data_IF_352251635204
#
_entry.id   IF_352251635204
#
_cell.length_a   1.000
_cell.length_b   1.000
_cell.length_c   1.000
_cell.angle_alpha   90.00
_cell.angle_beta   90.00
_cell.angle_gamma   90.00
#
_symmetry.space_group_name_H-M   'P 1'
#
loop_
_entity.id
_entity.type
_entity.pdbx_description
1 polymer ?
#
# COMPACT_ATOMS: atom_id res chain seq x y z
N UNK A 1 6.46 9.37 20.72
CA UNK A 1 7.62 8.63 19.92
C UNK A 1 8.78 9.45 19.88
N UNK A 2 9.79 8.87 20.03
CA UNK A 2 11.44 9.45 19.57
C UNK A 2 11.70 9.39 18.17
N UNK A 3 12.80 10.50 17.90
CA UNK A 3 12.70 10.61 16.81
C UNK A 3 14.00 9.26 16.37
N UNK A 4 14.37 8.50 17.54
CA UNK A 4 15.27 6.96 17.23
C UNK A 4 14.14 5.85 16.75
N UNK A 5 13.09 6.00 17.65
CA UNK A 5 11.58 5.35 17.50
C UNK A 5 11.47 5.33 15.46
N UNK A 6 10.94 6.84 15.90
CA UNK A 6 10.52 6.87 13.92
C UNK A 6 11.80 6.70 12.83
N UNK A 7 12.88 6.60 13.13
CA UNK A 7 13.93 6.44 12.49
C UNK A 7 14.24 4.41 12.05
N UNK A 8 14.02 4.01 12.86
CA UNK A 8 13.47 2.54 13.03
C UNK A 8 12.59 1.77 12.44
N UNK A 9 11.13 2.43 12.20
CA UNK A 9 9.99 2.33 11.31
C UNK A 9 10.48 2.66 10.20
N UNK A 10 10.91 3.76 9.87
CA UNK A 10 11.49 4.18 8.47
C UNK A 10 12.49 3.04 8.05
N UNK A 11 13.43 2.58 8.70
CA UNK A 11 13.98 1.92 7.99
C UNK A 11 13.20 0.52 7.92
N UNK A 12 12.49 0.00 8.42
CA UNK A 12 11.93 -1.38 8.23
C UNK A 12 11.01 -1.36 7.37
N UNK A 13 10.32 -0.42 6.95
CA UNK A 13 9.58 0.21 5.31
C UNK A 13 9.98 -0.81 4.36
N UNK A 14 9.23 -1.89 4.18
CA UNK A 14 10.03 -2.49 2.78
C UNK A 14 9.14 -1.30 1.45
N UNK A 15 9.15 -1.53 0.43
CA UNK A 15 8.90 -1.18 -0.88
C UNK A 15 7.28 -1.21 -1.45
N UNK A 16 6.80 -2.56 -0.41
CA UNK A 16 5.51 -2.62 -0.54
C UNK A 16 4.88 -2.32 0.58
N UNK A 17 5.48 -1.75 1.37
CA UNK A 17 4.96 -0.61 2.44
C UNK A 17 5.05 0.13 2.00
N UNK A 18 5.93 0.96 1.64
CA UNK A 18 5.50 2.52 0.68
C UNK A 18 4.54 2.69 -0.09
N UNK A 19 4.36 1.55 -1.00
CA UNK A 19 3.10 1.41 -2.17
C UNK A 19 2.05 1.48 -1.67
N UNK A 20 1.77 0.81 -0.48
CA UNK A 20 0.54 1.19 0.48
C UNK A 20 0.66 2.09 0.78
N UNK A 21 1.52 2.92 1.44
CA UNK A 21 1.26 3.99 2.12
C UNK A 21 0.75 5.07 1.41
N UNK A 22 1.88 5.09 -0.17
CA UNK A 22 1.85 6.23 -0.98
C UNK A 22 -0.01 5.90 -2.10
N UNK A 23 -0.28 4.79 -2.12
CA UNK A 23 -1.87 4.56 -2.70
C UNK A 23 -2.87 3.98 -1.32
N UNK A 24 -2.16 4.41 -0.32
CA UNK A 24 -3.17 3.86 0.61
C UNK A 24 -4.95 4.17 0.89
N UNK A 25 -5.44 5.55 -0.07
CA UNK A 25 -6.81 5.82 0.19
C UNK A 25 -7.59 4.95 -1.02
N UNK A 26 -6.58 5.06 -2.33
CA UNK A 26 -7.44 3.72 -3.10
C UNK A 26 -7.40 2.57 -2.95
N UNK A 27 -6.36 2.26 -2.47
CA UNK A 27 -6.58 0.30 -1.56
C UNK A 27 -7.32 0.42 -0.50
N UNK A 28 -7.77 1.41 -0.28
CA UNK A 28 -8.69 1.49 1.39
C UNK A 28 -9.86 1.12 0.69
N UNK A 29 -10.48 1.71 -0.31
CA UNK A 29 -11.67 1.87 -0.76
C UNK A 29 -11.84 0.64 -1.66
N UNK A 30 -10.29 0.17 -2.30
CA UNK A 30 -10.84 -0.76 -3.16
C UNK A 30 -10.14 -0.54 -4.57
N UNK A 31 -8.79 -0.95 -5.56
CA UNK A 31 -8.57 -0.04 -6.11
C UNK A 31 -8.54 -1.39 -7.45
N UNK A 32 -8.38 -1.14 -8.04
CA UNK A 32 -8.60 -1.60 -9.53
C UNK A 32 -7.03 -2.25 -9.99
N UNK A 33 -7.14 -3.79 -9.85
CA UNK A 33 -5.55 -4.38 -9.80
C UNK A 33 -5.11 -4.49 -11.13
N UNK A 34 -5.23 -4.34 -12.33
CA UNK A 34 -4.61 -3.73 -13.74
C UNK A 34 -4.47 -2.17 -13.41
N UNK A 35 -4.69 -1.68 -12.84
CA UNK A 35 -4.40 -0.10 -12.42
C UNK A 35 -3.07 -0.26 -11.11
N UNK A 36 -3.20 -0.70 -10.66
CA UNK A 36 -2.55 -1.21 -9.42
C UNK A 36 -1.31 -1.52 -9.68
N UNK A 37 -1.12 -2.77 -10.83
CA UNK A 37 -0.17 -3.09 -11.21
C UNK A 37 1.04 -2.80 -12.14
N UNK A 38 0.42 -1.62 -13.00
CA UNK A 38 0.87 -0.37 -13.61
C UNK A 38 2.06 0.50 -12.72
N UNK A 39 1.71 0.54 -11.07
CA UNK A 39 2.43 1.53 -10.67
C UNK A 39 3.22 0.46 -9.63
N UNK A 40 3.61 -1.12 -10.18
CA UNK A 40 4.85 -2.02 -9.38
C UNK A 40 5.79 -1.08 -9.61
N UNK A 41 6.77 -0.97 -8.27
CA UNK A 41 7.68 0.08 -8.21
C UNK A 41 8.79 -1.07 -9.22
N UNK A 42 10.12 -0.49 -9.61
CA UNK A 42 10.63 -0.86 -10.54
C UNK A 42 11.66 -1.98 -10.36
N UNK A 43 12.03 -1.38 -8.97
CA UNK A 43 12.75 -2.76 -8.01
C UNK A 43 11.95 -4.06 -7.73
N UNK A 44 10.55 -4.23 -7.55
CA UNK A 44 10.21 -5.27 -7.64
C UNK A 44 9.61 -5.72 -8.58
N UNK A 45 9.99 -7.70 -8.88
CA UNK A 45 9.41 -8.01 -10.37
C UNK A 45 7.80 -7.76 -10.07
N UNK A 46 7.15 -8.02 -11.60
CA UNK A 46 6.05 -7.93 -11.40
C UNK A 46 5.09 -9.39 -10.93
N UNK A 47 5.53 -10.44 -10.92
CA UNK A 47 5.37 -11.76 -10.05
C UNK A 47 5.17 -11.75 -8.55
N UNK A 48 6.89 -10.83 -8.51
CA UNK A 48 6.95 -10.55 -6.67
C UNK A 48 5.83 -9.79 -6.06
N UNK A 49 5.29 -8.95 -7.21
CA UNK A 49 4.75 -7.44 -6.49
C UNK A 49 2.86 -8.04 -6.35
N UNK A 50 2.61 -9.59 -7.22
CA UNK A 50 1.27 -9.68 -7.04
C UNK A 50 1.55 -10.51 -5.87
N UNK A 51 2.43 -11.84 -5.15
CA UNK A 51 2.37 -12.03 -4.04
C UNK A 51 2.72 -11.03 -2.94
N UNK A 52 3.27 -10.27 -3.06
CA UNK A 52 3.08 -9.23 -1.89
C UNK A 52 1.99 -8.50 -1.31
N UNK A 53 1.46 -8.11 -2.36
CA UNK A 53 0.27 -7.51 -2.37
C UNK A 53 -1.30 -8.11 -1.64
N UNK A 54 -1.00 -9.52 -2.46
CA UNK A 54 -1.83 -10.45 -1.93
C UNK A 54 -1.83 -10.90 -0.42
N UNK A 55 -0.43 -10.48 0.48
CA UNK A 55 -0.34 -10.45 1.69
C UNK A 55 -1.04 -9.62 2.58
N UNK A 56 -0.71 -8.11 1.79
CA UNK A 56 -1.57 -7.06 2.32
C UNK A 56 -3.24 -6.78 2.04
N UNK A 57 -3.18 -6.92 0.90
CA UNK A 57 -4.67 -6.58 0.11
C UNK A 57 -5.25 -7.86 -0.35
N UNK A 58 -6.83 -8.02 0.16
CA UNK A 58 -7.88 -9.33 -0.40
C UNK A 58 -8.13 -8.76 -1.74
N UNK A 59 -8.54 -9.69 -2.94
CA UNK A 59 -9.28 -9.54 -3.90
C UNK A 59 -10.31 -9.44 -3.79
N UNK A 60 -11.24 -8.46 -4.19
CA UNK A 60 -12.52 -8.42 -4.33
C UNK A 60 -13.09 -8.71 -6.02
N UNK A 61 -13.77 -9.59 -6.26
CA UNK A 61 -14.56 -9.61 -7.86
C UNK A 61 -15.49 -8.48 -7.82
N UNK A 62 -15.79 -7.55 -8.44
CA UNK A 62 -16.98 -6.76 -8.73
C UNK A 62 -17.77 -6.71 -10.41
N UNK A 63 -19.04 -7.50 -10.47
CA UNK A 63 -19.34 -6.62 -11.91
C UNK A 63 -19.72 -5.74 -11.96
N UNK A 64 -19.14 -5.01 -13.00
CA UNK A 64 -19.59 -3.70 -13.89
C UNK A 64 -19.83 -3.43 -15.27
N UNK A 65 -20.89 -2.94 -15.44
CA UNK A 65 -21.66 -3.37 -16.56
C UNK A 65 -20.99 -4.93 -17.65
N UNK A 66 -21.77 -5.91 -16.99
CA UNK A 66 -21.32 -7.12 -17.30
C UNK A 66 -19.61 -7.78 -17.26
N UNK A 67 -19.02 -6.67 -17.40
CA UNK A 67 -17.50 -6.90 -17.05
C UNK A 67 -17.35 -7.65 -15.21
N UNK A 68 -16.30 -8.44 -15.38
CA UNK A 68 -15.54 -8.93 -13.87
C UNK A 68 -14.89 -8.10 -13.60
N UNK A 69 -14.49 -7.01 -13.25
CA UNK A 69 -13.05 -6.23 -12.59
C UNK A 69 -13.07 -7.07 -10.97
N UNK A 70 -11.25 -6.95 -10.82
CA UNK A 70 -10.76 -7.54 -9.73
C UNK A 70 -10.17 -5.83 -8.87
N UNK A 71 -10.58 -6.14 -7.57
CA UNK A 71 -10.20 -4.80 -6.61
C UNK A 71 -9.11 -5.29 -5.84
N UNK A 72 -7.67 -4.72 -5.64
CA UNK A 72 -7.01 -4.96 -4.52
C UNK A 72 -7.50 -4.34 -3.48
N UNK A 73 -7.93 -4.50 -2.34
CA UNK A 73 -8.86 -4.00 -1.12
C UNK A 73 -7.67 -4.17 0.02
N UNK A 74 -6.79 -3.02 0.80
CA UNK A 74 -6.60 -3.37 1.87
C UNK A 74 -7.12 -4.17 3.09
N UNK A 75 -6.50 -5.46 3.67
CA UNK A 75 -7.10 -5.64 4.66
C UNK A 75 -7.12 -4.76 6.26
N UNK A 76 -8.19 -5.46 6.78
CA UNK A 76 -8.83 -4.66 7.76
C UNK A 76 -7.72 -4.09 9.09
N UNK A 77 -7.18 -5.13 9.36
CA UNK A 77 -5.68 -5.29 9.95
C UNK A 77 -4.61 -4.23 9.44
N UNK A 78 -4.06 -4.65 8.30
CA UNK A 78 -3.58 -3.51 7.16
C UNK A 78 -3.95 -2.11 7.39
N UNK A 79 -4.77 -2.08 7.48
CA UNK A 79 -5.93 -0.60 7.40
C UNK A 79 -5.41 0.25 8.73
N UNK A 80 -6.10 -0.59 9.61
CA UNK A 80 -5.76 0.21 11.27
C UNK A 80 -3.86 0.64 11.54
N UNK A 81 -3.18 -0.59 10.82
CA UNK A 81 -1.39 -0.40 11.08
C UNK A 81 -1.18 0.74 10.19
N UNK A 82 -1.55 1.36 8.44
CA UNK A 82 -1.35 2.08 8.28
C UNK A 82 -1.73 3.82 9.03
N UNK A 83 -2.80 3.78 9.45
CA UNK A 83 -4.08 4.53 9.96
C UNK A 83 -3.06 5.58 10.92
N UNK A 84 -2.77 4.34 12.01
CA UNK A 84 -1.72 5.01 12.81
C UNK A 84 -0.55 5.10 12.61
N UNK A 85 0.23 4.56 11.65
CA UNK A 85 1.19 5.22 10.99
C UNK A 85 1.48 6.82 9.96
N UNK A 86 0.46 6.70 9.60
CA UNK A 86 -0.40 8.17 8.99
C UNK A 86 -0.24 9.00 9.96
N UNK A 87 -1.00 8.58 10.82
CA UNK A 87 -1.23 9.93 12.40
C UNK A 87 0.22 9.97 12.44
N UNK A 88 1.39 9.42 12.65
CA UNK A 88 2.34 9.67 13.58
C UNK A 88 3.55 10.09 12.38
N UNK A 89 3.45 10.40 11.75
CA UNK A 89 3.93 11.44 10.22
C UNK A 89 3.27 12.60 9.61
N UNK A 90 3.63 13.58 9.94
CA UNK A 90 3.48 15.10 8.86
C UNK A 90 3.44 14.72 7.34
N UNK A 91 2.80 15.05 6.74
CA UNK A 91 2.59 14.92 5.22
C UNK A 91 4.23 14.95 4.65
N UNK A 92 4.54 15.99 5.07
CA UNK A 92 6.10 16.31 4.75
C UNK A 92 7.15 14.98 4.92
N UNK A 93 7.30 14.68 6.35
CA UNK A 93 7.94 13.36 6.92
C UNK A 93 7.26 12.28 5.97
N UNK A 94 5.66 11.92 5.37
CA UNK A 94 5.31 11.10 4.79
C UNK A 94 5.72 11.30 3.28
N UNK A 95 6.00 12.00 2.66
CA UNK A 95 6.42 12.37 1.50
C UNK A 95 8.13 12.17 0.97
N UNK A 96 8.75 12.14 2.35
CA UNK A 96 9.91 12.18 2.53
C UNK A 96 10.45 10.62 2.66
N UNK A 97 9.48 9.66 3.42
CA UNK A 97 9.51 8.30 3.43
C UNK A 97 8.79 7.67 1.91
N UNK A 98 8.06 8.10 1.29
CA UNK A 98 7.97 7.84 -0.06
C UNK A 98 8.57 8.15 -1.37
N UNK A 99 9.49 8.94 -1.19
CA UNK A 99 10.58 9.28 -1.81
C UNK A 99 11.96 8.55 -2.15
N UNK A 100 12.49 8.29 -1.05
CA UNK A 100 13.78 7.71 -0.80
C UNK A 100 13.56 5.87 -1.30
#
# INVERSE_FOLDING_TARGET
MTEAEKKIIEMSLTEIDRFCIKHFNQLKVGWICEIASQQCPESIKPGNFRLQIHKNCDTIRQTYTKQNIRLNKLKEDKVAELEQKLTMYDDDELHSLIRR
#
